data_IF_784320347731
#
_entry.id   IF_784320347731
#
_cell.length_a   1.000
_cell.length_b   1.000
_cell.length_c   1.000
_cell.angle_alpha   90.00
_cell.angle_beta   90.00
_cell.angle_gamma   90.00
#
_symmetry.space_group_name_H-M   'P 1'
#
loop_
_entity.id
_entity.type
_entity.pdbx_description
1 polymer ?
#
# COMPACT_ATOMS: atom_id res chain seq x y z
N UNK A 1 13.11 -0.61 -13.23
CA UNK A 1 12.16 0.36 -14.24
C UNK A 1 12.63 2.17 -14.12
N UNK A 2 13.32 2.41 -12.28
CA UNK A 2 13.59 3.61 -12.40
C UNK A 2 14.64 4.22 -13.39
N UNK A 3 15.16 3.51 -14.02
CA UNK A 3 16.46 4.57 -14.63
C UNK A 3 15.99 4.75 -16.09
N UNK A 4 14.76 4.14 -16.88
CA UNK A 4 14.15 4.54 -17.59
C UNK A 4 12.81 5.19 -17.32
N UNK A 5 12.43 5.47 -15.88
CA UNK A 5 11.78 6.90 -15.76
C UNK A 5 12.25 7.90 -15.62
N UNK A 6 13.64 8.07 -15.28
CA UNK A 6 14.71 9.03 -15.31
C UNK A 6 14.75 9.67 -16.60
N UNK A 7 15.09 8.80 -17.82
CA UNK A 7 15.74 9.10 -19.14
C UNK A 7 14.12 9.71 -19.71
N UNK A 8 13.20 9.43 -19.42
CA UNK A 8 11.77 9.80 -19.91
C UNK A 8 11.40 10.99 -19.35
N UNK A 9 11.36 11.54 -17.23
CA UNK A 9 11.26 12.71 -17.19
C UNK A 9 11.96 13.30 -17.67
N UNK A 10 13.04 13.06 -17.72
CA UNK A 10 14.14 14.62 -18.80
C UNK A 10 13.56 14.61 -19.90
N UNK A 11 12.90 13.82 -20.61
CA UNK A 11 12.15 14.19 -21.85
C UNK A 11 10.92 14.80 -21.69
N UNK A 12 10.46 15.16 -20.28
CA UNK A 12 9.27 15.81 -20.11
C UNK A 12 7.79 14.45 -20.38
N UNK A 13 8.02 13.53 -20.95
CA UNK A 13 7.60 12.65 -20.78
C UNK A 13 6.67 12.31 -19.99
N UNK A 14 5.23 12.50 -19.87
CA UNK A 14 4.01 11.74 -18.99
C UNK A 14 4.25 10.15 -18.85
N UNK A 15 4.19 10.23 -17.43
CA UNK A 15 4.37 8.65 -17.17
C UNK A 15 3.66 7.99 -15.37
N UNK A 16 2.97 6.69 -16.29
CA UNK A 16 2.84 5.87 -15.40
C UNK A 16 3.96 5.06 -14.69
N UNK A 17 4.43 4.87 -13.46
CA UNK A 17 5.17 4.43 -12.99
C UNK A 17 4.84 2.95 -12.14
N UNK A 18 5.36 1.90 -12.43
CA UNK A 18 4.59 1.11 -11.26
C UNK A 18 4.95 0.58 -9.79
N UNK A 19 4.41 0.29 -8.98
CA UNK A 19 4.69 0.38 -7.40
C UNK A 19 5.62 -1.00 -7.45
N UNK A 20 6.76 -0.57 -6.05
CA UNK A 20 6.62 0.05 -5.52
C UNK A 20 7.75 1.20 -6.34
N UNK A 21 7.69 2.69 -5.73
CA UNK A 21 8.74 3.47 -6.92
C UNK A 21 9.90 3.04 -7.15
N UNK A 22 10.70 2.66 -6.02
CA UNK A 22 11.91 1.27 -5.96
C UNK A 22 12.17 0.78 -4.53
N UNK A 23 12.50 -0.70 -4.72
CA UNK A 23 13.19 -1.42 -3.88
C UNK A 23 14.35 -0.96 -3.35
N UNK A 24 14.49 0.39 -3.44
CA UNK A 24 15.83 0.81 -2.10
C UNK A 24 15.67 2.62 -2.34
N UNK A 25 15.67 3.12 -1.93
CA UNK A 25 15.27 4.41 -0.94
C UNK A 25 16.30 5.15 -1.93
N UNK A 26 17.45 4.99 -2.04
CA UNK A 26 18.57 5.94 -2.58
C UNK A 26 18.24 5.78 -4.10
N UNK A 27 17.49 5.09 -4.91
CA UNK A 27 16.84 5.14 -6.24
C UNK A 27 15.95 5.92 -6.66
N UNK A 28 15.10 5.65 -5.42
CA UNK A 28 13.81 6.57 -5.21
C UNK A 28 13.83 7.73 -5.20
N UNK A 29 14.55 8.25 -4.60
CA UNK A 29 15.57 9.36 -4.35
C UNK A 29 16.01 10.19 -5.63
N UNK A 30 16.98 9.37 -6.16
CA UNK A 30 17.52 9.58 -7.85
C UNK A 30 16.21 10.33 -8.27
N UNK A 31 15.33 9.49 -8.90
CA UNK A 31 14.25 9.25 -9.66
C UNK A 31 13.41 10.66 -9.26
N UNK A 32 13.48 11.07 -7.94
CA UNK A 32 12.57 12.55 -7.52
C UNK A 32 13.12 13.59 -7.56
N UNK A 33 14.85 13.74 -7.94
CA UNK A 33 15.45 14.99 -8.18
C UNK A 33 15.12 14.86 -9.45
N UNK A 34 15.45 13.95 -9.83
CA UNK A 34 14.97 14.26 -11.74
C UNK A 34 14.09 14.84 -12.12
N UNK A 35 12.63 14.22 -11.37
CA UNK A 35 11.47 14.87 -11.30
C UNK A 35 11.39 16.37 -10.50
N UNK A 36 11.92 16.75 -9.95
CA UNK A 36 12.11 18.35 -9.44
C UNK A 36 12.66 19.30 -10.30
N UNK A 37 13.48 18.58 -11.15
CA UNK A 37 14.23 19.55 -12.28
C UNK A 37 13.18 19.60 -13.16
N UNK A 38 12.22 18.80 -13.62
CA UNK A 38 11.57 18.68 -14.75
C UNK A 38 10.38 18.74 -14.47
N UNK A 39 9.64 18.51 -13.54
CA UNK A 39 8.15 18.78 -13.02
C UNK A 39 6.94 18.02 -13.96
N UNK A 40 7.72 17.02 -14.93
CA UNK A 40 6.60 16.34 -15.68
C UNK A 40 5.92 15.42 -14.82
N UNK A 41 4.80 15.12 -15.77
CA UNK A 41 3.66 14.16 -15.04
C UNK A 41 4.04 13.19 -15.00
N UNK A 42 4.46 12.61 -13.77
CA UNK A 42 4.43 10.59 -13.00
C UNK A 42 3.07 10.57 -12.24
N UNK A 43 2.47 9.62 -12.34
CA UNK A 43 1.38 8.83 -11.24
C UNK A 43 2.10 7.64 -11.23
N UNK A 44 1.75 7.28 -10.28
CA UNK A 44 2.22 6.01 -9.46
C UNK A 44 1.36 4.93 -9.47
N UNK A 45 1.70 3.50 -9.43
CA UNK A 45 1.02 2.42 -9.73
C UNK A 45 0.05 1.85 -8.68
N UNK A 46 -0.54 2.90 -7.84
CA UNK A 46 -1.50 2.73 -6.65
C UNK A 46 -2.85 2.07 -6.98
N UNK A 47 -2.98 1.01 -7.44
CA UNK A 47 -4.03 1.33 -8.74
C UNK A 47 -5.43 1.19 -7.00
N UNK A 48 -5.16 0.67 -5.69
CA UNK A 48 -6.00 0.29 -4.91
C UNK A 48 -6.65 2.12 -4.59
N UNK A 49 -5.93 3.11 -4.98
CA UNK A 49 -6.13 4.55 -4.58
C UNK A 49 -7.69 4.97 -5.69
N UNK A 50 -7.78 3.96 -7.02
CA UNK A 50 -8.37 4.13 -7.85
C UNK A 50 -10.05 3.51 -7.74
N UNK A 51 -10.24 3.06 -6.49
CA UNK A 51 -11.34 2.05 -6.54
C UNK A 51 -12.49 3.24 -5.90
N UNK A 52 -13.60 2.62 -5.93
CA UNK A 52 -14.62 3.77 -5.19
C UNK A 52 -14.64 3.31 -3.86
N UNK A 53 -14.36 2.24 -3.56
CA UNK A 53 -14.33 1.74 -2.22
C UNK A 53 -13.30 2.35 -1.21
N UNK A 54 -11.86 2.86 -1.98
CA UNK A 54 -11.09 3.35 -0.75
C UNK A 54 -11.32 5.46 -1.24
N UNK A 55 -12.14 5.51 -2.25
CA UNK A 55 -12.72 6.99 -1.98
C UNK A 55 -13.28 7.05 -1.24
N UNK A 56 -14.76 6.36 -0.77
CA UNK A 56 -15.70 5.98 0.08
C UNK A 56 -15.01 6.14 1.40
N UNK A 57 -14.46 5.00 1.55
CA UNK A 57 -14.02 4.80 2.79
C UNK A 57 -13.02 6.14 3.32
N UNK A 58 -11.99 6.74 2.38
CA UNK A 58 -11.37 7.98 3.11
C UNK A 58 -12.22 8.77 3.48
N UNK A 59 -13.24 8.60 2.90
CA UNK A 59 -14.34 10.39 2.41
C UNK A 59 -15.35 9.50 4.44
N UNK A 60 -15.16 8.59 4.60
CA UNK A 60 -15.71 8.01 5.99
C UNK A 60 -15.15 8.27 7.03
N UNK A 61 -13.77 8.23 6.79
CA UNK A 61 -12.49 8.20 8.02
C UNK A 61 -12.37 9.39 8.73
N UNK A 62 -12.90 10.80 7.63
CA UNK A 62 -12.93 11.80 7.61
C UNK A 62 -14.31 12.51 8.39
N UNK A 63 -15.50 11.68 8.36
CA UNK A 63 -16.42 12.18 8.70
C UNK A 63 -16.61 11.70 10.35
N UNK A 64 -17.22 12.59 10.95
CA UNK A 64 -17.83 13.07 12.25
C UNK A 64 -18.36 11.91 13.04
N UNK A 65 -18.94 11.38 12.33
CA UNK A 65 -20.37 10.74 12.33
C UNK A 65 -19.32 9.53 12.97
N UNK A 66 -18.38 8.91 12.33
CA UNK A 66 -17.72 7.64 13.07
C UNK A 66 -16.84 7.68 14.19
N UNK A 67 -16.55 8.98 14.69
CA UNK A 67 -16.01 9.46 16.23
C UNK A 67 -14.31 9.73 15.91
N UNK A 68 -13.90 9.83 17.35
CA UNK A 68 -12.33 9.63 16.98
C UNK A 68 -11.65 8.40 16.86
N UNK A 69 -10.74 8.10 15.96
CA UNK A 69 -9.95 6.98 15.83
C UNK A 69 -9.05 6.66 17.07
N UNK A 70 -9.17 5.30 17.26
CA UNK A 70 -8.12 4.76 18.33
C UNK A 70 -7.14 4.07 17.91
N UNK A 71 -7.55 3.26 17.21
CA UNK A 71 -6.49 2.23 16.39
C UNK A 71 -6.39 1.70 15.02
N UNK A 72 -6.12 1.34 14.39
CA UNK A 72 -5.96 0.71 13.11
C UNK A 72 -5.57 -0.41 12.90
N UNK A 73 -5.98 -1.54 12.40
CA UNK A 73 -5.67 -2.83 11.63
C UNK A 73 -5.73 -2.68 10.19
N UNK A 74 -4.62 -3.00 9.62
CA UNK A 74 -4.28 -3.54 7.96
C UNK A 74 -3.70 -5.30 8.13
N UNK A 75 -4.35 -5.72 7.38
CA UNK A 75 -4.40 -7.11 6.99
C UNK A 75 -4.57 -7.43 5.49
N UNK A 76 -3.30 -8.37 5.15
CA UNK A 76 -3.11 -8.83 3.42
C UNK A 76 -1.94 -10.31 3.82
N UNK A 77 -2.87 -11.09 3.83
CA UNK A 77 -2.62 -12.61 3.72
C UNK A 77 -3.00 -13.03 2.59
N UNK A 78 -1.83 -14.48 2.05
CA UNK A 78 -2.19 -14.89 1.10
C UNK A 78 -0.96 -15.91 0.88
N UNK A 79 -1.76 -17.17 0.16
CA UNK A 79 -0.67 -18.29 -0.05
C UNK A 79 -0.21 -17.83 -1.19
N UNK A 80 1.39 -17.45 -1.07
CA UNK A 80 2.03 -17.18 -2.56
C UNK A 80 2.06 -18.43 -3.71
N UNK A 81 2.05 -19.65 -3.60
CA UNK A 81 2.28 -20.46 -4.32
C UNK A 81 0.83 -20.74 -5.22
N UNK A 82 -0.15 -19.62 -4.21
CA UNK A 82 -1.73 -19.71 -5.09
C UNK A 82 -1.48 -18.54 -6.22
N UNK A 83 -0.77 -17.76 -6.62
CA UNK A 83 -1.05 -16.22 -7.02
C UNK A 83 -0.84 -16.53 -8.74
N UNK A 84 -0.09 -17.23 -9.07
CA UNK A 84 0.36 -18.33 -10.45
C UNK A 84 0.29 -19.42 -10.49
N UNK A 85 -0.90 -20.47 -10.30
CA UNK A 85 -0.36 -21.60 -10.21
C UNK A 85 0.34 -22.14 -11.11
N UNK A 86 0.43 -21.78 -12.52
CA UNK A 86 1.02 -22.12 -13.70
C UNK A 86 2.57 -22.08 -13.91
N UNK A 87 3.44 -21.52 -12.37
CA UNK A 87 4.53 -20.74 -12.26
C UNK A 87 4.69 -21.34 -11.15
N UNK A 88 6.64 -21.97 -11.33
CA UNK A 88 6.88 -21.60 -9.99
C UNK A 88 7.27 -20.64 -9.19
N UNK A 89 6.26 -20.46 -7.99
CA UNK A 89 6.80 -19.07 -7.19
C UNK A 89 7.91 -18.62 -6.90
N UNK A 90 8.95 -19.37 -6.96
CA UNK A 90 10.33 -19.50 -6.31
C UNK A 90 10.87 -18.64 -7.18
N UNK A 91 10.33 -18.84 -8.76
CA UNK A 91 11.14 -18.46 -9.91
C UNK A 91 10.46 -16.76 -10.16
N UNK A 92 9.37 -16.13 -9.33
CA UNK A 92 9.02 -14.85 -9.10
C UNK A 92 9.72 -13.60 -8.98
N UNK A 93 9.27 -12.46 -9.32
CA UNK A 93 10.15 -11.79 -8.41
C UNK A 93 9.93 -11.52 -6.93
N UNK A 94 8.46 -11.75 -6.12
CA UNK A 94 7.95 -11.87 -5.12
C UNK A 94 8.93 -12.67 -4.22
N UNK A 95 9.71 -13.96 -4.62
CA UNK A 95 10.83 -14.76 -3.95
C UNK A 95 12.37 -14.48 -4.03
N UNK A 96 12.12 -13.30 -4.89
CA UNK A 96 13.94 -13.15 -5.21
C UNK A 96 14.36 -11.73 -4.86
N UNK A 97 15.27 -11.71 -3.51
CA UNK A 97 15.83 -10.67 -3.05
C UNK A 97 16.43 -9.46 -3.88
N UNK A 98 16.96 -10.03 -4.69
CA UNK A 98 17.54 -9.15 -5.80
C UNK A 98 17.15 -8.20 -6.75
N UNK A 99 15.59 -8.83 -6.88
CA UNK A 99 14.53 -8.60 -7.51
C UNK A 99 13.31 -7.69 -6.64
N UNK A 100 13.92 -7.26 -5.69
CA UNK A 100 12.67 -6.53 -4.44
C UNK A 100 11.79 -7.19 -4.26
N UNK A 101 11.97 -8.61 -3.88
CA UNK A 101 10.76 -9.68 -3.80
C UNK A 101 10.85 -9.30 -1.81
N UNK A 102 9.79 -10.07 -1.30
CA UNK A 102 8.96 -9.74 -0.26
C UNK A 102 8.56 -9.66 -0.24
N UNK A 103 7.52 -10.18 1.56
CA UNK A 103 6.04 -9.38 1.91
C UNK A 103 5.84 -8.00 1.56
N UNK A 104 7.03 -7.54 2.32
CA UNK A 104 6.87 -5.31 2.91
C UNK A 104 6.99 -5.40 1.23
N UNK A 105 7.26 -5.51 0.47
CA UNK A 105 7.68 -4.49 -1.02
C UNK A 105 6.75 -5.25 -1.73
N UNK A 106 6.42 -6.29 -1.91
CA UNK A 106 5.33 -7.01 -2.89
C UNK A 106 3.79 -6.46 -2.08
N UNK A 107 3.48 -6.23 -0.97
CA UNK A 107 2.37 -5.73 -0.80
C UNK A 107 2.12 -4.45 -0.29
N UNK A 108 3.10 -4.19 -0.65
CA UNK A 108 3.40 -2.24 -0.03
C UNK A 108 2.06 -1.62 -0.69
N UNK A 109 1.10 -1.99 -1.48
CA UNK A 109 -0.18 -1.25 -1.61
C UNK A 109 -0.52 -0.99 -0.23
N UNK A 110 -0.49 -1.70 1.05
CA UNK A 110 -0.90 -1.76 2.14
C UNK A 110 -0.14 -0.52 3.27
N UNK A 111 1.48 -0.37 2.88
CA UNK A 111 2.16 0.69 3.78
C UNK A 111 1.43 1.80 2.75
N UNK A 112 1.33 1.96 1.31
CA UNK A 112 1.05 3.25 0.35
C UNK A 112 -0.57 3.74 0.67
N UNK A 113 -1.50 3.20 1.28
CA UNK A 113 -2.69 3.57 1.89
C UNK A 113 -2.95 3.88 3.31
N UNK A 114 -1.83 3.18 4.00
CA UNK A 114 -1.90 3.42 5.98
C UNK A 114 -1.20 4.60 5.43
N UNK A 115 -0.36 4.71 5.09
CA UNK A 115 0.37 6.51 4.67
C UNK A 115 -0.56 7.40 4.49
N UNK A 116 -1.13 7.15 3.27
CA UNK A 116 -2.51 7.81 3.03
C UNK A 116 -3.21 8.19 3.73
N UNK A 117 -3.62 7.56 4.32
CA UNK A 117 -5.22 7.62 4.93
C UNK A 117 -5.03 8.09 6.15
N UNK A 118 -3.77 7.69 7.20
CA UNK A 118 -3.11 7.67 8.49
C UNK A 118 -1.86 8.25 8.85
N UNK A 119 -1.33 8.88 7.99
CA UNK A 119 -0.12 9.56 8.11
C UNK A 119 0.38 10.89 8.35
N UNK A 120 1.26 11.28 8.48
CA UNK A 120 2.99 11.02 8.82
C UNK A 120 2.64 10.45 9.81
N UNK A 121 3.40 9.26 9.90
CA UNK A 121 4.04 8.45 10.96
C UNK A 121 5.03 9.39 11.93
N UNK A 122 5.08 9.16 13.38
CA UNK A 122 6.21 9.66 14.16
C UNK A 122 7.50 8.17 14.72
N UNK A 123 6.87 7.13 14.75
CA UNK A 123 7.18 5.99 14.92
C UNK A 123 6.84 5.00 14.49
N UNK A 124 8.34 3.65 14.19
CA UNK A 124 7.67 2.80 13.68
C UNK A 124 9.10 1.83 14.33
N UNK A 125 8.16 0.61 14.47
CA UNK A 125 8.62 -0.51 14.91
C UNK A 125 8.28 -1.92 14.13
N UNK A 126 8.75 -2.75 13.66
CA UNK A 126 8.82 -3.72 12.78
C UNK A 126 9.24 -5.33 13.32
N UNK A 127 8.62 -6.55 12.74
CA UNK A 127 9.56 -7.41 12.34
C UNK A 127 9.36 -8.39 10.96
N UNK A 128 10.31 -8.09 10.44
CA UNK A 128 10.04 -8.71 9.49
C UNK A 128 11.30 -10.45 9.42
N UNK A 129 9.95 -11.44 9.08
CA UNK A 129 10.04 -12.84 9.14
C UNK A 129 10.49 -13.72 7.81
N UNK A 130 11.37 -14.30 8.10
CA UNK A 130 11.66 -15.86 7.03
C UNK A 130 10.90 -16.76 7.88
N UNK A 131 9.86 -17.15 7.92
CA UNK A 131 9.15 -18.43 8.40
C UNK A 131 9.63 -19.74 7.98
N UNK A 132 11.00 -19.50 6.81
CA UNK A 132 10.65 -21.05 6.28
C UNK A 132 9.86 -21.74 5.86
N UNK A 133 8.69 -21.58 5.37
CA UNK A 133 7.35 -21.95 5.44
C UNK A 133 7.86 -22.23 4.05
N UNK A 134 7.78 -21.13 3.15
CA UNK A 134 8.39 -21.23 1.75
C UNK A 134 9.79 -21.38 1.59
N UNK A 135 9.84 -21.96 0.04
CA UNK A 135 11.73 -22.27 -0.30
C UNK A 135 11.99 -20.78 -1.01
N UNK A 136 11.96 -19.53 -0.24
CA UNK A 136 12.21 -18.07 -0.32
C UNK A 136 13.65 -17.23 0.37
N UNK A 137 14.28 -16.71 -0.40
CA UNK A 137 15.24 -15.82 0.44
C UNK A 137 15.01 -14.70 0.64
N UNK A 138 13.97 -13.97 1.54
CA UNK A 138 13.53 -12.96 1.10
C UNK A 138 11.91 -13.24 2.71
N UNK A 139 11.49 -11.93 3.53
CA UNK A 139 10.54 -12.40 4.43
C UNK A 139 9.53 -12.74 3.74
N UNK A 140 8.85 -13.91 4.46
CA UNK A 140 7.69 -13.87 3.75
C UNK A 140 6.29 -13.55 4.84
N UNK A 141 7.06 -12.22 5.72
CA UNK A 141 5.92 -12.24 6.78
C UNK A 141 6.55 -10.65 6.96
N UNK A 142 5.37 -9.87 7.67
CA UNK A 142 5.91 -8.12 8.06
C UNK A 142 4.81 -8.16 9.08
N UNK A 143 5.44 -7.38 10.26
CA UNK A 143 4.66 -7.34 11.18
C UNK A 143 5.40 -5.41 11.55
N UNK A 144 4.07 -4.98 11.75
CA UNK A 144 4.62 -3.53 11.34
C UNK A 144 3.79 -2.86 12.36
N UNK A 145 4.22 -2.27 13.40
CA UNK A 145 3.63 -1.24 13.99
C UNK A 145 3.89 0.49 14.07
N UNK A 146 3.11 1.39 13.37
CA UNK A 146 3.34 2.70 13.42
C UNK A 146 2.54 3.56 14.36
N UNK A 147 2.77 4.64 14.29
CA UNK A 147 2.32 5.49 15.65
C UNK A 147 2.51 6.72 14.42
N UNK A 148 0.99 7.57 14.85
CA UNK A 148 1.17 9.04 14.59
C UNK A 148 1.15 9.90 14.91
N UNK A 149 1.28 10.80 14.92
CA UNK A 149 1.52 12.34 15.43
C UNK A 149 0.47 12.55 16.66
N UNK A 150 -0.79 12.47 16.57
CA UNK A 150 -1.87 12.02 17.08
C UNK A 150 -1.95 11.31 18.69
N UNK A 151 -0.84 9.89 18.13
CA UNK A 151 -0.49 8.93 19.17
C UNK A 151 -1.53 8.05 18.74
N UNK A 152 -2.32 7.73 17.59
CA UNK A 152 -3.14 6.64 17.21
C UNK A 152 -1.69 5.39 17.06
N UNK A 153 -2.51 4.32 17.04
CA UNK A 153 -1.43 3.24 16.94
C UNK A 153 -2.11 2.20 15.68
N UNK A 154 -1.07 2.11 14.71
CA UNK A 154 -1.66 1.47 13.20
C UNK A 154 -0.81 0.65 13.56
N UNK A 155 -1.31 -0.77 12.89
CA UNK A 155 -0.51 -2.61 12.90
C UNK A 155 -1.23 -2.35 11.49
N UNK A 156 0.25 -3.17 11.03
CA UNK A 156 -0.27 -4.13 9.71
C UNK A 156 0.43 -5.27 9.35
N UNK A 157 0.05 -6.69 9.09
CA UNK A 157 0.69 -8.13 9.26
C UNK A 157 0.50 -7.95 7.75
N UNK A 158 1.33 -8.38 7.27
CA UNK A 158 1.35 -8.53 5.62
C UNK A 158 2.06 -10.24 5.61
N UNK A 159 1.10 -11.12 5.04
CA UNK A 159 2.19 -12.93 4.70
C UNK A 159 1.51 -13.22 4.07
N UNK A 160 2.48 -13.89 3.02
CA UNK A 160 2.72 -15.23 1.62
C UNK A 160 2.34 -16.32 2.42
N UNK A 161 2.25 -16.86 3.76
CA UNK A 161 2.46 -18.39 4.06
C UNK A 161 0.32 -18.10 4.54
N UNK A 162 -0.08 -17.71 4.79
CA UNK A 162 -1.58 -17.73 4.99
C UNK A 162 -2.39 -18.66 3.93
N UNK A 163 -2.96 -20.11 3.66
CA UNK A 163 -3.73 -20.78 3.22
C UNK A 163 -5.10 -20.39 2.88
N UNK A 164 -5.72 -19.19 4.11
CA UNK A 164 -6.79 -18.79 3.57
C UNK A 164 -6.64 -17.15 3.30
N UNK A 165 -7.05 -16.48 2.78
CA UNK A 165 -6.95 -15.39 1.90
C UNK A 165 -7.65 -14.29 3.32
N UNK A 166 -6.73 -13.06 3.57
CA UNK A 166 -7.57 -12.20 4.35
C UNK A 166 -6.93 -10.63 3.52
N UNK A 167 -7.80 -10.27 3.75
CA UNK A 167 -7.36 -8.46 3.01
C UNK A 167 -7.89 -7.28 3.79
N UNK A 168 -7.91 -6.82 4.32
CA UNK A 168 -8.92 -5.72 5.41
C UNK A 168 -7.88 -4.49 6.23
N UNK A 169 -8.76 -3.25 6.15
CA UNK A 169 -8.66 -2.40 7.08
C UNK A 169 -9.73 -1.72 8.10
N UNK A 170 -9.51 -2.23 9.37
CA UNK A 170 -10.28 -2.13 10.24
C UNK A 170 -10.00 -1.01 11.30
N UNK A 171 -10.97 0.22 11.17
CA UNK A 171 -10.51 1.14 12.39
C UNK A 171 -11.58 1.44 13.24
N UNK A 172 -11.05 0.87 14.24
CA UNK A 172 -11.92 0.95 15.83
C UNK A 172 -11.59 3.09 16.27
N UNK A 173 -12.79 3.33 16.84
CA UNK A 173 -13.00 4.68 16.86
C UNK A 173 -14.15 4.43 18.35
N UNK A 174 -14.10 5.78 18.95
CA UNK A 174 -14.50 5.78 20.22
C UNK A 174 -16.09 5.65 20.55
N UNK A 175 -16.44 5.16 18.81
CA UNK A 175 -17.72 5.34 18.50
C UNK A 175 -18.71 4.00 18.22
N UNK A 176 -17.04 3.32 17.29
CA UNK A 176 -17.45 1.87 17.01
C UNK A 176 -16.22 1.10 16.10
N UNK A 177 -16.52 0.96 15.06
CA UNK A 177 -15.49 0.25 13.79
C UNK A 177 -16.24 0.66 12.56
N UNK A 178 -15.36 0.87 11.44
CA UNK A 178 -15.20 0.86 10.59
C UNK A 178 -14.36 0.11 10.01
N UNK A 179 -14.96 -0.79 9.14
CA UNK A 179 -13.94 -1.92 8.36
C UNK A 179 -13.76 -2.28 6.72
N UNK A 180 -13.06 -1.76 6.44
CA UNK A 180 -12.98 -2.51 4.46
C UNK A 180 -12.32 -3.44 4.17
N UNK A 181 -13.08 -4.46 3.94
CA UNK A 181 -12.98 -5.79 3.28
C UNK A 181 -12.62 -5.73 2.29
N UNK A 182 -11.30 -6.19 1.38
CA UNK A 182 -10.67 -5.64 0.37
C UNK A 182 -11.17 -7.03 -0.79
N UNK A 183 -11.22 -8.16 -0.19
CA UNK A 183 -11.61 -9.65 -1.30
C UNK A 183 -13.66 -9.40 -1.12
N UNK A 184 -14.39 -9.09 -0.25
CA UNK A 184 -15.97 -8.83 -0.44
C UNK A 184 -15.97 -7.42 -1.10
N UNK A 185 -14.79 -6.46 -1.32
CA UNK A 185 -14.97 -5.32 -1.81
C UNK A 185 -16.83 -4.39 -1.27
N UNK A 186 -16.72 -4.61 -0.22
CA UNK A 186 -17.10 -3.83 1.29
C UNK A 186 -16.90 -3.23 2.05
N UNK A 187 -17.68 -1.88 2.67
CA UNK A 187 -17.23 -1.59 4.09
C UNK A 187 -18.41 -1.78 4.65
N UNK A 188 -17.91 -1.87 5.87
CA UNK A 188 -19.08 -1.76 7.45
C UNK A 188 -18.63 -1.02 7.95
N UNK A 189 -19.88 -0.46 8.71
CA UNK A 189 -19.75 0.26 9.89
C UNK A 189 -20.74 -0.59 11.21
N UNK A 190 -20.11 -0.39 12.07
CA UNK A 190 -20.64 -1.19 13.42
C UNK A 190 -20.73 -0.28 14.26
N UNK A 191 -21.86 0.53 15.16
CA UNK A 191 -21.77 0.88 16.44
C UNK A 191 -21.76 0.32 17.56
N UNK A 192 -21.72 1.11 18.34
CA UNK A 192 -21.52 0.48 20.08
C UNK A 192 -23.12 -0.32 20.49
N UNK A 193 -23.97 0.48 19.40
CA UNK A 193 -25.46 -0.26 19.96
C UNK A 193 -25.78 -1.71 18.84
N UNK A 194 -24.74 -2.20 18.33
CA UNK A 194 -24.85 -3.16 17.01
C UNK A 194 -25.72 -2.80 15.70
N UNK A 195 -25.83 -1.75 15.57
CA UNK A 195 -26.55 -0.77 14.10
C UNK A 195 -25.25 -1.38 13.11
N UNK A 196 -25.76 -2.36 12.51
CA UNK A 196 -24.65 -2.60 11.42
C UNK A 196 -24.71 -1.74 10.11
N UNK A 197 -24.41 -0.70 9.23
CA UNK A 197 -24.38 -0.61 7.74
C UNK A 197 -23.14 -0.88 6.87
N UNK A 198 -23.96 -1.74 6.27
CA UNK A 198 -22.94 -2.07 4.70
C UNK A 198 -22.98 -1.83 3.76
N UNK A 199 -22.02 -1.17 2.95
CA UNK A 199 -21.96 -0.63 1.73
C UNK A 199 -20.99 -1.48 0.92
N UNK A 200 -21.64 -1.87 -0.60
CA UNK A 200 -20.95 -2.86 -1.12
C UNK A 200 -20.55 -2.15 -2.78
N UNK A 201 -19.72 -2.51 -3.25
CA UNK A 201 -19.23 -2.10 -4.16
C UNK A 201 -18.95 -3.28 -5.40
N UNK A 202 -19.48 -2.79 -6.28
CA UNK A 202 -19.48 -3.83 -7.90
C UNK A 202 -18.58 -3.73 -8.41
N UNK A 203 -17.57 -3.04 -8.21
CA UNK A 203 -15.96 -3.43 -9.26
C UNK A 203 -15.67 -4.32 -9.25
N UNK A 204 -15.29 -4.89 -10.91
CA UNK A 204 -14.72 -5.85 -10.90
C UNK A 204 -13.09 -5.38 -10.68
N UNK A 205 -12.38 -6.77 -10.21
CA UNK A 205 -11.05 -6.45 -10.06
C UNK A 205 -9.90 -5.91 -10.89
N UNK A 206 -10.03 -5.97 -12.57
CA UNK A 206 -9.59 -5.23 -13.59
C UNK A 206 -9.89 -3.71 -13.33
N UNK A 207 -11.31 -3.27 -13.16
CA UNK A 207 -11.20 -1.50 -13.07
C UNK A 207 -10.67 -0.72 -12.10
N UNK A 208 -10.16 -1.34 -11.41
CA UNK A 208 -9.03 -0.67 -10.70
C UNK A 208 -7.92 -0.07 -11.69
N UNK A 209 -7.26 -1.07 -12.59
CA UNK A 209 -6.05 -0.55 -13.70
C UNK A 209 -7.06 0.75 -14.98
N UNK A 210 -8.18 -0.02 -15.17
CA UNK A 210 -8.27 0.92 -15.86
C UNK A 210 -8.87 2.21 -15.58
N UNK A 211 -9.50 2.42 -14.54
CA UNK A 211 -9.61 3.59 -13.55
C UNK A 211 -8.42 4.28 -13.89
N UNK A 212 -7.49 4.05 -13.31
CA UNK A 212 -5.82 4.08 -13.05
C UNK A 212 -5.44 4.60 -14.67
N UNK A 213 -5.96 3.83 -15.27
CA UNK A 213 -5.06 4.78 -16.48
C UNK A 213 -6.08 5.92 -17.16
N UNK A 214 -7.41 5.53 -17.23
CA UNK A 214 -8.29 6.97 -17.39
C UNK A 214 -7.96 8.11 -17.02
N UNK A 215 -7.69 7.67 -15.56
CA UNK A 215 -6.79 9.30 -14.69
C UNK A 215 -6.09 9.35 -15.16
N UNK A 216 -4.70 8.19 -15.65
CA UNK A 216 -3.45 9.21 -16.32
C UNK A 216 -3.69 10.23 -17.41
N UNK A 217 -4.74 9.37 -18.26
CA UNK A 217 -5.05 10.41 -19.82
C UNK A 217 -5.57 11.51 -19.34
N UNK A 218 -6.38 11.45 -18.38
CA UNK A 218 -7.23 12.61 -18.25
C UNK A 218 -6.29 13.23 -17.49
N UNK A 219 -5.31 13.56 -16.82
CA UNK A 219 -3.79 13.93 -16.26
C UNK A 219 -3.10 14.92 -17.15
N UNK A 220 -2.96 13.77 -18.44
CA UNK A 220 -1.87 14.46 -19.60
C UNK A 220 -3.21 15.06 -20.56
N UNK A 221 -4.60 15.52 -20.32
CA UNK A 221 -4.95 15.95 -21.42
C UNK A 221 -5.33 17.15 -20.77
N UNK A 222 -5.63 17.61 -19.66
CA UNK A 222 -6.09 18.14 -19.01
C UNK A 222 -5.10 19.24 -17.83
N UNK A 223 -3.30 18.94 -18.22
CA UNK A 223 -2.37 18.95 -17.20
C UNK A 223 -3.07 19.49 -15.55
N UNK A 224 -3.68 18.11 -15.72
CA UNK A 224 -4.06 17.88 -14.23
C UNK A 224 -3.26 17.26 -12.94
N UNK A 225 -3.23 17.05 -12.12
CA UNK A 225 -2.77 16.98 -10.88
C UNK A 225 -2.73 15.39 -10.51
N UNK A 226 -2.35 14.00 -10.85
CA UNK A 226 -2.26 12.87 -10.51
C UNK A 226 -2.57 12.16 -8.89
N UNK A 227 -3.77 11.87 -9.01
CA UNK A 227 -4.64 11.35 -7.51
C UNK A 227 -3.48 10.35 -6.56
N UNK A 228 -2.46 9.91 -7.65
CA UNK A 228 -1.51 9.20 -6.91
C UNK A 228 -0.42 9.95 -7.42
N UNK A 229 0.79 11.27 -6.49
CA UNK A 229 1.94 11.46 -6.76
C UNK A 229 3.58 10.99 -6.62
N UNK A 230 4.22 11.09 -7.30
CA UNK A 230 5.39 11.01 -7.10
C UNK A 230 5.78 11.44 -5.96
N UNK A 231 5.20 12.68 -4.62
CA UNK A 231 5.18 12.60 -3.12
C UNK A 231 4.69 11.61 -2.92
N UNK A 232 3.66 11.15 -3.21
CA UNK A 232 3.55 9.97 -2.47
C UNK A 232 4.38 8.55 -2.54
N UNK A 233 4.91 8.53 -3.58
CA UNK A 233 5.52 7.24 -3.69
C UNK A 233 7.21 7.01 -2.94
N UNK A 234 7.64 9.03 -2.87
CA UNK A 234 9.03 9.08 -2.03
C UNK A 234 8.55 8.53 -0.55
N UNK A 235 7.56 9.46 -0.66
CA UNK A 235 7.12 9.28 1.37
C UNK A 235 6.74 7.51 1.38
N UNK A 236 6.02 7.15 0.48
CA UNK A 236 6.00 5.47 0.58
C UNK A 236 7.70 4.40 0.94
N UNK A 237 8.20 5.35 -0.49
CA UNK A 237 9.68 4.62 -0.32
C UNK A 237 10.43 5.11 1.20
N UNK A 238 10.43 6.15 1.44
CA UNK A 238 11.03 6.59 2.83
C UNK A 238 10.67 5.54 4.32
N UNK A 239 9.04 5.15 4.03
CA UNK A 239 8.21 4.48 4.81
C UNK A 239 9.02 3.24 4.80
N UNK A 240 8.79 2.74 4.01
CA UNK A 240 9.57 1.51 3.93
C UNK A 240 11.10 1.25 4.66
N UNK A 241 11.46 2.11 3.84
CA UNK A 241 13.42 2.46 4.65
C UNK A 241 12.92 2.14 5.91
N UNK A 242 12.19 3.26 6.55
CA UNK A 242 12.26 3.37 7.94
C UNK A 242 11.65 1.87 8.76
N UNK A 243 10.41 1.04 8.17
CA UNK A 243 10.28 -0.63 8.61
C UNK A 243 11.56 -0.92 8.54
N UNK A 244 12.25 -0.88 7.46
CA UNK A 244 13.43 -1.71 7.28
C UNK A 244 14.42 -1.48 8.07
N UNK A 245 14.65 -0.65 8.73
CA UNK A 245 15.61 0.07 9.44
C UNK A 245 15.51 -0.33 10.68
N UNK A 246 14.06 -0.68 11.11
CA UNK A 246 13.16 -0.75 12.27
C UNK A 246 13.41 -2.33 12.58
N UNK A 247 13.53 -2.95 12.02
CA UNK A 247 13.68 -4.57 11.89
C UNK A 247 14.57 -4.98 13.69
N UNK A 248 13.07 -5.09 14.12
CA UNK A 248 13.75 -6.02 15.66
C UNK A 248 14.52 -7.51 15.22
N UNK A 249 15.85 -7.48 15.03
CA UNK A 249 16.47 -8.91 15.25
C UNK A 249 16.63 -9.42 16.86
N UNK A 250 15.55 -10.61 17.08
CA UNK A 250 15.65 -10.67 18.22
C UNK A 250 16.87 -11.94 18.06
N UNK A 251 17.97 -11.54 18.61
CA UNK A 251 19.40 -12.69 18.95
C UNK A 251 18.75 -13.26 20.57
N UNK A 252 17.95 -14.36 20.58
CA UNK A 252 17.71 -15.24 21.54
C UNK A 252 18.63 -15.51 21.64
#
# INVERSE_FOLDING_TARGET
>A
HVSNAIKLIEHEIPILVEKPLSHKLALAENLYKAWLEKKSLVLLGYCLRHTSAASFFHKKIQDSIIGNIISVTIKCESYLPKWRPDQDYRNTVSAKKELGGGALLELSHEIDYANWLFGPFKSVSSMLINSKSLDINVEDMADIFLETHNNKSVYIHLDFCSQISSRFCSVKTDKGELKWDLIKNNITWSDANSTINTWKFEEDRDEMYTNQLNHFFDCVEADGKPKVTIDDGISVAKLIDSIQAANIRSSI
#
